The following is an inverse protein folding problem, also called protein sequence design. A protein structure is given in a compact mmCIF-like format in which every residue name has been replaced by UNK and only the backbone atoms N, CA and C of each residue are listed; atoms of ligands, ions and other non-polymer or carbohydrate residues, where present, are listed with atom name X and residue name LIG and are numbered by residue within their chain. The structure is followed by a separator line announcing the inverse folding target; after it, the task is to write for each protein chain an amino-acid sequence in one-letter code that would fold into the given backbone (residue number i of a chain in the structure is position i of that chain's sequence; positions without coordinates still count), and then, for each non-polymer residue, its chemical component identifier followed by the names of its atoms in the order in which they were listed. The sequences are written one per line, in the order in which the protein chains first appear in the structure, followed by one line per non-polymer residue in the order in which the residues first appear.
data_IF_228875672137
#
_entry.id   IF_228875672137
#
_cell.length_a   1.000
_cell.length_b   1.000
_cell.length_c   1.000
_cell.angle_alpha   90.00
_cell.angle_beta   90.00
_cell.angle_gamma   90.00
#
_symmetry.space_group_name_H-M   'P 1'
#
loop_
_entity.id
_entity.type
_entity.pdbx_description
1 polymer ?
#
# COMPACT_ATOMS: atom_id res chain seq x y z
N UNK A 1 -7.92 -37.15 -13.89
CA UNK A 1 -8.70 -36.09 -13.93
C UNK A 1 -8.54 -35.10 -13.05
N UNK A 2 -8.31 -34.09 -13.24
CA UNK A 2 -7.88 -32.97 -12.16
C UNK A 2 -8.85 -32.07 -11.37
N UNK A 3 -8.88 -31.99 -10.36
CA UNK A 3 -10.06 -31.28 -9.45
C UNK A 3 -9.88 -29.92 -9.75
N UNK A 4 -11.07 -29.03 -9.58
CA UNK A 4 -11.49 -27.71 -9.72
C UNK A 4 -10.70 -27.24 -8.97
N UNK A 5 -10.42 -27.34 -7.54
CA UNK A 5 -9.58 -27.15 -6.62
C UNK A 5 -8.22 -27.11 -7.69
N UNK A 6 -7.72 -27.89 -7.66
CA UNK A 6 -6.33 -28.12 -8.19
C UNK A 6 -6.08 -27.08 -8.95
N UNK A 7 -6.90 -26.33 -9.74
CA UNK A 7 -6.65 -25.47 -11.04
C UNK A 7 -6.57 -23.97 -10.28
N UNK A 8 -7.25 -23.78 -9.20
CA UNK A 8 -7.31 -22.42 -8.30
C UNK A 8 -6.13 -22.37 -7.46
N UNK A 9 -5.43 -23.57 -7.41
CA UNK A 9 -3.78 -23.41 -6.25
C UNK A 9 -2.98 -24.22 -7.73
N UNK A 10 -2.75 -23.53 -8.98
CA UNK A 10 -1.23 -24.17 -9.49
C UNK A 10 0.03 -23.68 -9.44
N UNK A 11 0.93 -24.36 -10.09
CA UNK A 11 2.14 -23.96 -9.88
C UNK A 11 2.64 -22.42 -9.90
N UNK A 12 1.87 -22.03 -11.07
CA UNK A 12 2.55 -20.56 -11.40
C UNK A 12 1.80 -20.02 -10.18
N UNK A 13 0.31 -20.11 -9.59
CA UNK A 13 -0.05 -19.62 -8.30
C UNK A 13 0.63 -19.58 -7.05
N UNK A 14 1.12 -20.47 -6.99
CA UNK A 14 1.92 -20.94 -5.66
C UNK A 14 3.30 -19.91 -5.30
N UNK A 15 3.59 -20.05 -6.61
CA UNK A 15 5.27 -19.42 -7.19
C UNK A 15 4.81 -18.06 -6.96
N UNK A 16 3.95 -17.50 -7.01
CA UNK A 16 3.88 -15.82 -7.17
C UNK A 16 3.76 -15.21 -5.79
N UNK A 17 2.91 -16.45 -4.69
CA UNK A 17 2.64 -16.35 -3.54
C UNK A 17 3.64 -17.13 -2.01
N UNK A 18 5.12 -17.61 -2.59
CA UNK A 18 5.95 -18.35 -1.65
C UNK A 18 6.39 -16.81 -0.74
N UNK A 19 6.66 -15.80 -1.24
CA UNK A 19 6.84 -14.89 -0.33
C UNK A 19 5.55 -14.42 0.40
N UNK A 20 4.67 -13.96 0.02
CA UNK A 20 3.76 -13.66 0.78
C UNK A 20 3.03 -15.38 2.17
N UNK A 21 3.81 -16.58 1.61
CA UNK A 21 3.58 -17.00 2.51
C UNK A 21 4.51 -17.14 3.71
N UNK A 22 5.60 -16.94 3.38
CA UNK A 22 7.01 -16.13 4.22
C UNK A 22 6.86 -15.22 5.00
N UNK A 23 5.98 -14.22 4.64
CA UNK A 23 5.97 -13.14 5.79
C UNK A 23 4.60 -13.35 6.31
N UNK A 24 3.95 -14.26 6.10
CA UNK A 24 2.93 -14.65 6.72
C UNK A 24 1.51 -13.33 6.30
N UNK A 25 1.11 -13.20 5.27
CA UNK A 25 0.46 -12.12 4.75
C UNK A 25 -1.14 -13.04 4.18
N UNK A 26 -0.31 -14.48 3.95
CA UNK A 26 -1.53 -14.63 3.21
C UNK A 26 -3.24 -15.31 4.02
N UNK A 27 -3.81 -15.08 3.34
CA UNK A 27 -5.23 -15.19 4.18
C UNK A 27 -5.44 -16.67 4.54
N UNK A 28 -5.90 -17.55 5.31
CA UNK A 28 -5.74 -18.94 5.74
C UNK A 28 -6.53 -19.60 4.70
N UNK A 29 -7.37 -19.21 4.03
CA UNK A 29 -7.49 -20.29 2.93
C UNK A 29 -7.20 -20.53 1.30
N UNK A 30 -6.26 -19.23 1.15
CA UNK A 30 -4.99 -19.09 0.09
C UNK A 30 -3.53 -19.90 0.75
N UNK A 31 -3.76 -19.72 2.26
CA UNK A 31 -2.72 -20.64 2.76
C UNK A 31 -2.57 -22.02 2.62
N UNK A 32 -3.64 -22.53 3.32
CA UNK A 32 -4.41 -24.08 3.06
C UNK A 32 -3.98 -24.47 1.44
N UNK A 33 -4.35 -23.94 0.88
CA UNK A 33 -4.40 -24.22 -0.83
C UNK A 33 -3.13 -24.50 -1.04
N UNK A 34 -1.85 -23.31 -0.75
CA UNK A 34 -0.58 -23.14 -0.72
C UNK A 34 -0.22 -24.54 -0.59
N UNK A 35 0.36 -24.86 1.20
CA UNK A 35 0.36 -26.18 1.81
C UNK A 35 0.08 -27.45 1.13
N UNK A 36 -0.83 -27.24 0.62
CA UNK A 36 -1.59 -28.61 -0.07
C UNK A 36 -0.87 -29.07 -1.35
N UNK A 37 -0.57 -28.10 -2.02
CA UNK A 37 -0.16 -27.82 -3.24
C UNK A 37 1.53 -28.11 -3.11
N UNK A 38 2.13 -28.10 -1.79
CA UNK A 38 3.33 -28.45 -1.60
C UNK A 38 3.68 -29.54 -1.31
N UNK A 39 2.92 -29.93 -0.74
CA UNK A 39 3.03 -31.40 -0.32
C UNK A 39 2.97 -32.39 -1.84
N UNK A 40 2.51 -31.97 -2.56
CA UNK A 40 1.87 -32.79 -3.80
C UNK A 40 3.34 -32.33 -4.95
N UNK A 41 3.75 -31.37 -4.97
CA UNK A 41 4.79 -31.01 -5.99
C UNK A 41 6.09 -30.44 -5.12
N UNK A 42 7.12 -31.39 -5.86
CA UNK A 42 8.33 -31.29 -5.29
C UNK A 42 8.84 -30.18 -5.55
N UNK A 43 8.90 -29.75 -7.45
CA UNK A 43 9.18 -28.39 -7.66
C UNK A 43 9.15 -27.32 -6.70
N UNK A 44 7.55 -27.07 -6.27
CA UNK A 44 7.23 -25.41 -5.38
C UNK A 44 8.00 -25.87 -4.18
N UNK A 45 7.73 -27.23 -3.86
CA UNK A 45 8.63 -27.06 -2.67
C UNK A 45 9.70 -26.86 -2.35
N UNK A 46 10.78 -27.33 -3.49
CA UNK A 46 12.48 -26.45 -3.37
C UNK A 46 12.42 -24.98 -3.52
N UNK A 47 11.29 -24.79 -4.60
CA UNK A 47 11.25 -23.19 -4.19
C UNK A 47 11.33 -22.87 -2.96
N UNK A 48 10.24 -23.06 -2.01
CA UNK A 48 9.85 -22.60 -0.65
C UNK A 48 10.72 -22.72 -0.01
N UNK A 49 12.12 -23.76 0.28
CA UNK A 49 13.04 -24.27 0.55
C UNK A 49 14.31 -23.35 0.25
N UNK A 50 14.71 -22.92 -0.82
CA UNK A 50 15.16 -22.00 -1.55
C UNK A 50 14.84 -20.41 -1.09
N UNK A 51 13.70 -20.29 -0.77
CA UNK A 51 13.13 -18.62 -0.52
C UNK A 51 14.00 -18.70 1.01
N UNK A 52 13.53 -20.24 2.02
CA UNK A 52 13.80 -19.82 3.45
C UNK A 52 15.01 -19.70 3.45
N UNK A 53 15.78 -20.62 2.34
CA UNK A 53 17.42 -20.62 2.69
C UNK A 53 17.77 -19.35 2.32
N UNK A 54 17.42 -18.42 1.30
CA UNK A 54 18.04 -16.87 1.82
C UNK A 54 17.72 -16.02 2.56
N UNK A 55 16.09 -16.25 2.95
CA UNK A 55 15.76 -15.43 4.33
C UNK A 55 16.58 -15.42 5.43
N UNK A 56 16.76 -16.77 5.53
CA UNK A 56 17.44 -17.37 6.95
C UNK A 56 18.84 -16.57 6.42
N UNK A 57 19.64 -16.20 5.68
CA UNK A 57 20.98 -16.15 4.97
C UNK A 57 21.02 -14.52 5.72
N UNK A 58 19.73 -13.96 4.77
CA UNK A 58 19.74 -12.70 5.20
C UNK A 58 19.14 -12.15 7.11
N UNK A 59 18.98 -13.16 7.37
CA UNK A 59 18.52 -12.90 8.40
C UNK A 59 19.76 -12.54 9.51
N UNK A 60 20.69 -13.65 9.04
CA UNK A 60 21.85 -13.48 10.09
C UNK A 60 22.71 -12.42 9.63
N UNK A 61 22.82 -11.98 8.91
CA UNK A 61 23.69 -10.56 8.30
C UNK A 61 23.45 -9.82 9.38
N UNK A 62 25.03 -9.17 9.98
CA UNK A 62 25.11 -8.23 10.91
C UNK A 62 24.04 -6.92 10.70
N UNK A 63 23.22 -6.55 11.97
CA UNK A 63 22.17 -5.32 12.28
C UNK A 63 23.22 -4.25 11.54
N UNK A 64 23.42 -3.74 10.89
CA UNK A 64 24.30 -2.20 10.48
C UNK A 64 23.74 -1.09 11.08
N UNK A 65 23.89 -0.57 11.55
CA UNK A 65 23.06 0.87 12.47
C UNK A 65 23.48 2.14 11.26
N UNK A 66 22.28 2.43 10.50
CA UNK A 66 22.82 3.32 10.16
C UNK A 66 23.09 4.81 10.54
N UNK A 67 24.32 5.00 10.19
CA UNK A 67 25.36 6.26 11.01
C UNK A 67 24.28 7.73 11.48
N UNK A 68 24.12 8.23 12.60
CA UNK A 68 23.17 9.38 13.03
C UNK A 68 22.98 10.80 11.59
N UNK A 69 23.99 10.96 11.23
CA UNK A 69 24.28 11.74 10.32
C UNK A 69 23.10 11.50 9.17
N UNK A 70 23.40 11.10 8.49
CA UNK A 70 22.43 10.17 7.47
C UNK A 70 20.62 10.38 7.73
N UNK A 71 20.76 9.94 9.04
CA UNK A 71 19.16 9.54 9.79
C UNK A 71 18.72 11.31 9.79
N UNK A 72 19.40 12.18 10.28
CA UNK A 72 19.11 13.30 10.81
C UNK A 72 18.68 14.12 9.36
N UNK A 73 19.94 13.92 8.18
CA UNK A 73 19.16 14.62 7.16
C UNK A 73 17.87 13.76 6.57
N UNK A 74 17.91 12.91 6.31
CA UNK A 74 16.75 12.41 5.84
C UNK A 74 15.07 12.96 6.48
N UNK A 75 15.46 12.85 7.97
CA UNK A 75 14.60 13.60 8.68
C UNK A 75 13.77 14.52 8.42
N UNK A 76 15.37 15.53 8.80
CA UNK A 76 15.41 17.13 8.31
C UNK A 76 14.46 17.48 7.03
N UNK A 77 14.98 16.53 6.19
CA UNK A 77 14.07 16.73 4.32
C UNK A 77 12.97 16.56 4.61
N UNK A 78 12.44 15.61 5.19
CA UNK A 78 11.35 15.20 5.59
C UNK A 78 10.23 16.41 6.43
N UNK A 79 10.68 16.62 7.51
CA UNK A 79 10.31 17.82 8.13
C UNK A 79 9.75 19.05 7.48
N UNK A 80 11.34 19.36 6.61
CA UNK A 80 11.36 20.25 5.49
C UNK A 80 9.94 20.41 4.58
N UNK A 81 10.31 19.46 3.79
CA UNK A 81 8.84 19.56 2.47
C UNK A 81 7.66 19.31 3.59
N UNK A 82 7.63 19.00 4.79
CA UNK A 82 6.40 19.30 5.61
C UNK A 82 5.97 20.58 6.30
N UNK A 83 7.16 21.22 6.43
CA UNK A 83 7.32 22.49 6.56
C UNK A 83 6.35 23.40 5.60
N UNK A 84 6.98 23.23 4.42
CA UNK A 84 7.01 23.84 3.43
C UNK A 84 5.56 23.98 2.73
N UNK A 85 4.83 22.55 3.10
CA UNK A 85 3.18 22.17 2.17
C UNK A 85 2.39 22.93 3.30
N UNK A 86 2.97 23.31 5.09
CA UNK A 86 2.14 23.88 5.70
C UNK A 86 2.42 24.97 5.16
N UNK A 87 3.33 25.82 5.52
CA UNK A 87 3.54 27.23 4.75
C UNK A 87 2.45 27.84 4.17
N UNK A 88 2.64 26.98 2.74
CA UNK A 88 2.47 27.33 1.55
C UNK A 88 0.70 27.58 1.70
N UNK A 89 0.25 26.36 2.26
CA UNK A 89 -1.28 26.41 2.84
C UNK A 89 -1.44 27.16 3.36
N UNK A 90 -0.83 27.58 4.96
CA UNK A 90 -0.98 28.84 5.50
C UNK A 90 -1.33 30.48 5.04
N UNK A 91 -0.11 30.26 3.71
CA UNK A 91 0.03 31.53 2.89
C UNK A 91 -1.30 31.41 1.93
N UNK A 92 -1.56 30.20 1.34
CA UNK A 92 -2.78 30.38 0.50
C UNK A 92 -4.21 30.75 1.25
N UNK A 93 -4.16 30.46 2.30
CA UNK A 93 -5.20 30.67 3.48
C UNK A 93 -5.41 32.03 3.81
N UNK A 94 -4.03 32.99 4.08
CA UNK A 94 -4.11 34.21 4.37
C UNK A 94 -4.46 34.73 3.32
N UNK A 95 -4.03 34.68 1.96
CA UNK A 95 -4.40 35.43 0.95
C UNK A 95 -5.83 35.16 0.15
N UNK A 96 -6.41 34.22 0.62
CA UNK A 96 -7.64 33.78 0.87
C UNK A 96 -8.70 35.37 1.21
N UNK A 97 -7.84 35.60 2.36
CA UNK A 97 -8.48 36.50 3.61
C UNK A 97 -8.25 38.21 3.06
N UNK A 98 -7.07 38.01 1.93
CA UNK A 98 -6.84 39.45 1.39
C UNK A 98 -7.92 39.31 0.09
N UNK A 99 -9.00 39.52 0.60
CA UNK A 99 -10.18 39.28 -0.59
C UNK A 99 -10.44 40.88 -0.66
N UNK A 100 -11.28 41.25 -2.11
CA UNK A 100 -11.53 42.59 -2.64
C UNK A 100 -13.13 42.38 -1.27
N UNK A 101 -13.29 43.69 -0.56
CA UNK A 101 -14.46 44.43 0.41
C UNK A 101 -15.55 43.75 -0.27
N UNK A 102 -16.06 43.30 -0.99
CA UNK A 102 -17.83 42.54 -1.40
C UNK A 102 -17.99 41.40 -1.45
N UNK A 103 -16.40 40.42 -0.95
CA UNK A 103 -16.76 39.29 -0.15
C UNK A 103 -17.62 38.57 0.80
N UNK A 104 -17.69 39.66 2.28
CA UNK A 104 -18.29 39.40 3.05
C UNK A 104 -19.61 39.90 3.01
N UNK A 105 -19.83 40.82 1.93
CA UNK A 105 -21.20 40.75 1.18
C UNK A 105 -21.91 39.76 0.48
N UNK A 106 -21.21 39.37 -0.16
CA UNK A 106 -21.77 37.50 -0.71
C UNK A 106 -21.97 36.62 0.29
N UNK A 107 -20.74 36.69 1.38
CA UNK A 107 -20.92 35.66 2.34
C UNK A 107 -21.88 35.78 3.65
N UNK A 108 -22.26 37.23 3.91
CA UNK A 108 -23.11 37.43 4.31
C UNK A 108 -25.18 37.06 3.95
N UNK A 109 -24.78 37.29 2.46
CA UNK A 109 -25.62 36.69 1.47
C UNK A 109 -25.95 34.82 1.28
N UNK A 110 -24.72 34.52 1.26
CA UNK A 110 -24.67 33.23 1.57
C UNK A 110 -24.88 32.38 2.96
N UNK A 111 -24.65 33.04 4.12
CA UNK A 111 -25.10 32.84 5.68
C UNK A 111 -26.58 32.88 5.32
N UNK A 112 -27.30 34.04 5.10
CA UNK A 112 -28.73 34.21 4.68
C UNK A 112 -29.37 32.92 4.10
N UNK A 113 -29.30 32.88 3.17
CA UNK A 113 -29.48 31.57 2.43
C UNK A 113 -29.33 30.36 2.90
N UNK A 114 -28.40 30.34 3.42
CA UNK A 114 -27.71 28.91 4.20
C UNK A 114 -28.51 28.38 5.81
N UNK A 115 -29.33 30.09 6.23
CA UNK A 115 -29.83 29.94 7.29
C UNK A 115 -31.66 29.78 6.94
N UNK A 116 -32.03 30.62 5.82
CA UNK A 116 -33.17 30.32 5.52
C UNK A 116 -33.38 29.04 4.81
N UNK A 117 -32.49 28.39 4.02
CA UNK A 117 -32.58 26.86 3.64
C UNK A 117 -32.39 26.00 4.50
N UNK A 118 -31.71 26.34 6.01
CA UNK A 118 -31.62 25.19 6.84
C UNK A 118 -33.24 25.23 7.71
N UNK A 119 -33.70 25.94 7.82
CA UNK A 119 -35.38 26.51 8.10
C UNK A 119 -36.11 25.77 7.40
N UNK A 120 -36.05 25.72 6.14
CA UNK A 120 -36.49 24.88 5.68
C UNK A 120 -36.17 23.30 5.00
N UNK A 121 -34.78 23.07 5.54
CA UNK A 121 -34.55 21.69 5.23
C UNK A 121 -34.68 21.07 6.35
N UNK A 122 -34.50 21.71 7.71
CA UNK A 122 -34.44 20.39 8.33
C UNK A 122 -35.83 19.67 8.82
N UNK A 123 -36.73 19.90 8.59
CA UNK A 123 -37.92 19.16 8.63
C UNK A 123 -37.92 17.95 7.35
N UNK A 124 -36.99 17.70 6.82
CA UNK A 124 -36.62 16.87 5.30
C UNK A 124 -35.39 15.91 6.01
N UNK A 125 -35.92 15.20 6.86
CA UNK A 125 -35.19 13.90 6.97
C UNK A 125 -34.91 13.16 5.98
N UNK A 126 -34.24 12.65 5.08
CA UNK A 126 -33.82 11.98 3.86
C UNK A 126 -34.13 10.33 4.63
N UNK A 127 -35.51 10.22 4.54
CA UNK A 127 -35.94 9.07 4.69
C UNK A 127 -35.20 7.89 3.65
N UNK A 128 -34.37 7.94 3.84
CA UNK A 128 -32.82 6.93 3.44
C UNK A 128 -33.41 5.17 2.85
N UNK A 129 -34.20 4.87 1.68
CA UNK A 129 -34.76 3.28 1.60
C UNK A 129 -33.61 2.30 1.88
N UNK A 130 -34.23 1.42 2.57
CA UNK A 130 -33.49 0.14 2.62
C UNK A 130 -32.76 -0.74 1.55
N UNK A 131 -34.01 0.06 0.40
CA UNK A 131 -33.02 -0.53 -1.08
C UNK A 131 -31.46 0.54 -1.54
N UNK A 132 -31.73 1.52 -0.92
CA UNK A 132 -30.82 2.67 -1.36
C UNK A 132 -29.26 1.96 -0.83
N UNK A 133 -29.90 1.98 0.83
CA UNK A 133 -28.55 1.52 1.68
C UNK A 133 -27.74 0.07 1.51
N UNK A 134 -28.81 -0.62 0.17
CA UNK A 134 -28.03 -2.14 0.08
C UNK A 134 -27.37 -1.75 -0.81
N UNK A 135 -27.96 -1.11 -1.96
CA UNK A 135 -26.76 -0.62 -3.01
C UNK A 135 -25.92 0.04 -2.73
N UNK A 136 -25.79 0.69 -1.67
CA UNK A 136 -24.41 1.58 -1.85
C UNK A 136 -23.49 0.88 -1.05
N UNK A 137 -23.83 -0.24 0.02
CA UNK A 137 -23.32 -1.00 0.51
C UNK A 137 -22.55 -2.22 -0.85
N UNK A 138 -23.68 -2.52 -2.03
CA UNK A 138 -22.59 -3.11 -2.88
C UNK A 138 -21.47 -2.93 -3.62
N UNK A 139 -22.10 -1.47 -3.77
CA UNK A 139 -20.83 -0.61 -4.29
C UNK A 139 -20.24 -0.38 -3.61
N UNK A 140 -19.52 0.24 -2.09
CA UNK A 140 -18.49 -0.02 -1.54
C UNK A 140 -17.69 -1.14 -1.33
N UNK A 141 -18.54 -2.57 -1.64
CA UNK A 141 -17.99 -4.08 -1.69
C UNK A 141 -16.98 -4.14 -2.87
N UNK A 142 -17.63 -3.84 -3.90
CA UNK A 142 -16.89 -3.87 -5.36
C UNK A 142 -15.88 -2.66 -5.34
N UNK A 143 -15.80 -1.81 -4.91
CA UNK A 143 -14.36 -0.76 -4.94
C UNK A 143 -13.59 -1.15 -4.32
N UNK A 144 -14.02 -1.72 -2.68
CA UNK A 144 -13.17 -2.36 -2.43
C UNK A 144 -12.24 -3.47 -2.85
N UNK A 145 -12.93 -4.81 -3.34
CA UNK A 145 -12.38 -5.61 -4.12
C UNK A 145 -11.67 -4.95 -5.32
N UNK A 146 -12.13 -4.09 -6.09
CA UNK A 146 -11.50 -3.98 -7.28
C UNK A 146 -9.94 -3.36 -6.90
N UNK A 147 -10.13 -2.23 -5.83
CA UNK A 147 -9.13 -1.68 -4.82
C UNK A 147 -7.78 -2.93 -4.55
N UNK A 148 -8.61 -3.77 -3.90
CA UNK A 148 -7.61 -4.92 -3.44
C UNK A 148 -6.54 -5.66 -5.04
N UNK A 149 -7.61 -5.93 -5.80
CA UNK A 149 -6.98 -6.66 -7.39
C UNK A 149 -5.85 -5.70 -7.67
N UNK A 150 -6.02 -4.62 -7.74
CA UNK A 150 -5.12 -3.36 -8.52
C UNK A 150 -4.17 -3.77 -7.61
N UNK A 151 -4.19 -3.31 -6.03
CA UNK A 151 -3.06 -3.70 -5.44
C UNK A 151 -1.94 -4.48 -5.60
N UNK A 152 -2.76 -5.66 -5.84
CA UNK A 152 -1.91 -7.05 -5.76
C UNK A 152 -0.95 -6.58 -7.49
N UNK A 153 -1.39 -6.34 -8.47
CA UNK A 153 -0.86 -6.36 -9.68
C UNK A 153 0.12 -4.93 -9.53
N UNK A 154 -0.40 -3.99 -9.07
CA UNK A 154 0.78 -3.10 -8.94
C UNK A 154 1.87 -3.49 -7.92
N UNK A 155 1.55 -3.93 -6.79
CA UNK A 155 2.85 -4.73 -6.40
C UNK A 155 3.80 -5.27 -7.12
N UNK A 156 3.07 -6.63 -7.70
CA UNK A 156 3.82 -7.31 -8.64
C UNK A 156 5.06 -6.35 -9.54
N UNK A 157 4.17 -5.52 -9.98
CA UNK A 157 5.33 -4.56 -11.33
C UNK A 157 6.17 -3.18 -10.17
N UNK A 158 5.96 -3.77 -9.10
CA UNK A 158 6.66 -2.55 -8.19
C UNK A 158 7.91 -3.52 -7.84
N UNK A 159 7.67 -4.47 -7.24
CA UNK A 159 8.71 -5.83 -7.32
C UNK A 159 9.45 -5.97 -8.04
N UNK A 160 9.06 -6.02 -9.09
CA UNK A 160 9.92 -6.89 -10.62
C UNK A 160 10.87 -5.21 -11.32
N UNK A 161 10.07 -4.37 -11.08
CA UNK A 161 10.96 -3.17 -11.99
C UNK A 161 11.39 -2.01 -11.65
N UNK A 162 11.08 -2.07 -9.99
CA UNK A 162 11.36 -0.78 -8.74
C UNK A 162 12.40 -1.47 -7.89
N UNK A 163 11.81 -2.48 -7.21
CA UNK A 163 12.85 -3.06 -6.40
C UNK A 163 14.21 -3.28 -6.83
N UNK A 164 13.91 -4.68 -7.79
CA UNK A 164 14.67 -4.92 -8.32
C UNK A 164 16.29 -4.14 -8.63
N UNK A 165 15.68 -2.96 -10.03
CA UNK A 165 16.82 -2.42 -10.30
C UNK A 165 17.41 -1.46 -9.30
N UNK A 166 16.04 -1.13 -8.54
CA UNK A 166 17.36 0.30 -7.43
C UNK A 166 17.97 -0.39 -6.10
N UNK A 167 17.07 -1.17 -5.70
CA UNK A 167 18.06 -2.11 -4.06
C UNK A 167 18.49 -3.63 -4.42
N UNK A 168 17.77 -4.00 -5.22
CA UNK A 168 18.55 -5.49 -5.21
C UNK A 168 19.67 -5.49 -6.04
N UNK A 169 20.13 -4.79 -7.26
CA UNK A 169 21.29 -4.66 -8.07
C UNK A 169 22.25 -4.20 -7.49
N UNK A 170 22.18 -2.92 -6.73
CA UNK A 170 22.95 -2.51 -5.95
C UNK A 170 23.67 -2.89 -4.73
N UNK A 171 22.31 -3.70 -3.72
CA UNK A 171 22.79 -4.78 -2.58
C UNK A 171 23.61 -5.68 -3.53
N UNK A 172 23.50 -6.85 -4.59
CA UNK A 172 23.99 -7.86 -4.96
C UNK A 172 25.61 -7.12 -5.27
N UNK A 173 25.69 -5.99 -6.13
CA UNK A 173 27.30 -5.52 -6.33
C UNK A 173 27.88 -5.13 -5.20
N UNK A 174 27.52 -4.66 -3.76
CA UNK A 174 28.13 -4.44 -3.24
C UNK A 174 28.69 -5.85 -2.01
N UNK A 175 27.75 -6.94 -2.30
CA UNK A 175 28.11 -7.72 -1.23
C UNK A 175 28.83 -9.18 -1.81
N UNK A 176 28.85 -8.70 -3.24
CA UNK A 176 30.10 -9.53 -4.23
C UNK A 176 31.19 -8.89 -3.99
N UNK A 177 31.32 -7.54 -4.27
CA UNK A 177 32.77 -7.00 -3.60
C UNK A 177 33.53 -7.11 -2.00
N UNK A 178 32.53 -7.36 -1.25
CA UNK A 178 32.69 -7.80 0.01
C UNK A 178 33.22 -9.21 0.42
N UNK A 179 32.74 -10.09 -0.36
CA UNK A 179 32.82 -11.29 -0.47
C UNK A 179 34.24 -12.14 -1.38
N UNK A 180 34.19 -10.80 -2.71
CA UNK A 180 35.45 -10.63 -3.34
C UNK A 180 37.03 -10.03 -2.02
N UNK A 181 36.53 -9.35 -1.62
CA UNK A 181 38.02 -8.98 -0.75
C UNK A 181 38.31 -9.94 0.64
N UNK A 182 37.26 -10.58 0.83
CA UNK A 182 37.84 -12.29 2.17
C UNK A 182 38.47 -12.89 1.67
N UNK A 183 38.36 -13.46 0.34
CA UNK A 183 39.09 -14.28 -0.33
C UNK A 183 40.41 -13.70 -0.88
N UNK A 184 41.26 -12.22 -0.58
CA UNK A 184 42.87 -12.58 -0.82
C UNK A 184 43.19 -12.50 0.59
#
# INVERSE_FOLDING_TARGET
MMNRSEREFDCSWVQVRIEAHLDGELPDGEANGLETHLRECAGCAAELELAEQVRGGLRMMPLLKCPDPVVEEVYERVRGELRATRRRRLREWMDSWRAPLWRPVAAALVVVLMIGGAVTYQDREPEVSPAELARAELQVKWTLAYLSQMGRRTGGRVRDDVLWERVVEPIQKSVNRVMEMETM
#
